data_IF_801886524608
#
_entry.id   IF_801886524608
#
_cell.length_a   1.000
_cell.length_b   1.000
_cell.length_c   1.000
_cell.angle_alpha   90.00
_cell.angle_beta   90.00
_cell.angle_gamma   90.00
#
_symmetry.space_group_name_H-M   'P 1'
#
loop_
_entity.id
_entity.type
_entity.pdbx_description
1 polymer ?
#
# COMPACT_ATOMS: atom_id res chain seq x y z
N UNK A 1 -7.18 5.67 -6.42
CA UNK A 1 -7.15 4.54 -7.03
C UNK A 1 -8.50 3.80 -6.43
N UNK A 2 -8.60 2.74 -7.56
CA UNK A 2 -10.23 2.14 -7.02
C UNK A 2 -9.19 0.77 -6.35
N UNK A 3 -9.37 -0.21 -4.56
CA UNK A 3 -8.86 -0.79 -4.62
C UNK A 3 -8.61 -2.04 -5.28
N UNK A 4 -9.67 -2.38 -6.40
CA UNK A 4 -9.48 -3.54 -7.50
C UNK A 4 -8.49 -3.34 -8.39
N UNK A 5 -8.19 -1.71 -8.78
CA UNK A 5 -7.13 -2.07 -9.79
C UNK A 5 -5.32 -2.51 -9.30
N UNK A 6 -5.34 -1.77 -7.87
CA UNK A 6 -4.04 -2.15 -7.38
C UNK A 6 -4.23 -3.25 -6.71
N UNK A 7 -5.02 -4.63 -6.88
CA UNK A 7 -4.99 -6.19 -6.33
C UNK A 7 -4.45 -6.48 -8.04
N UNK A 8 -5.43 -5.91 -9.20
CA UNK A 8 -5.13 -6.83 -9.85
C UNK A 8 -3.38 -6.52 -10.53
N UNK A 9 -3.40 -5.04 -10.23
CA UNK A 9 -1.60 -4.90 -10.84
C UNK A 9 -0.95 -5.33 -9.53
N UNK A 10 -0.64 -5.78 -8.43
CA UNK A 10 -0.13 -6.58 -7.81
C UNK A 10 -0.27 -8.07 -8.21
N UNK A 11 -1.38 -8.60 -8.71
CA UNK A 11 -1.45 -9.32 -8.84
C UNK A 11 -0.87 -10.59 -10.36
N UNK A 12 -0.85 -9.24 -11.01
CA UNK A 12 -0.21 -9.45 -12.55
C UNK A 12 1.54 -9.28 -11.69
N UNK A 13 2.03 -8.87 -11.24
CA UNK A 13 3.62 -8.69 -10.59
C UNK A 13 3.88 -10.07 -9.82
N UNK A 14 3.05 -10.18 -8.75
CA UNK A 14 3.43 -11.60 -8.24
C UNK A 14 3.26 -12.77 -9.11
N UNK A 15 2.61 -12.75 -10.57
CA UNK A 15 2.60 -13.79 -11.88
C UNK A 15 4.21 -13.80 -12.20
N UNK A 16 4.38 -12.67 -12.52
CA UNK A 16 5.78 -12.31 -12.90
C UNK A 16 6.88 -12.52 -12.06
N UNK A 17 6.89 -13.12 -10.68
CA UNK A 17 8.14 -13.24 -10.00
C UNK A 17 8.22 -14.93 -9.87
N UNK A 18 6.86 -14.78 -9.90
CA UNK A 18 6.58 -16.92 -10.30
C UNK A 18 7.31 -17.49 -11.27
N UNK A 19 7.02 -16.34 -12.14
CA UNK A 19 7.66 -17.11 -13.42
C UNK A 19 9.13 -16.78 -13.70
N UNK A 20 9.86 -15.54 -12.85
CA UNK A 20 11.31 -15.97 -12.47
C UNK A 20 11.58 -16.82 -11.75
N UNK A 21 11.18 -17.42 -11.04
CA UNK A 21 11.07 -18.82 -10.27
C UNK A 21 11.19 -19.88 -10.97
N UNK A 22 10.30 -19.67 -11.98
CA UNK A 22 10.59 -21.34 -12.91
C UNK A 22 11.67 -20.90 -13.67
N UNK A 23 11.68 -19.79 -14.45
CA UNK A 23 13.50 -19.78 -15.31
C UNK A 23 14.17 -19.76 -14.27
N UNK A 24 14.29 -19.77 -13.09
CA UNK A 24 15.80 -20.05 -12.47
C UNK A 24 15.96 -21.36 -11.76
N UNK A 25 14.49 -22.27 -12.03
CA UNK A 25 14.23 -23.69 -11.69
C UNK A 25 15.57 -24.39 -12.47
N UNK A 26 14.37 -23.65 -14.12
CA UNK A 26 14.79 -24.68 -15.15
C UNK A 26 16.09 -23.99 -15.67
N UNK A 27 17.10 -22.75 -15.37
CA UNK A 27 17.98 -23.08 -15.58
C UNK A 27 18.82 -23.66 -14.97
N UNK A 28 18.50 -23.70 -13.53
CA UNK A 28 19.52 -24.63 -12.87
C UNK A 28 20.03 -25.90 -13.14
N UNK A 29 18.35 -26.70 -13.34
CA UNK A 29 17.94 -28.13 -14.30
C UNK A 29 19.19 -28.50 -15.27
N UNK A 30 18.79 -27.15 -16.42
CA UNK A 30 20.05 -27.60 -17.68
C UNK A 30 21.22 -27.04 -17.23
N UNK A 31 21.47 -26.16 -16.39
CA UNK A 31 23.29 -26.08 -16.14
C UNK A 31 23.70 -27.29 -14.99
N UNK A 32 22.99 -28.10 -14.21
CA UNK A 32 23.38 -29.43 -13.79
C UNK A 32 22.89 -30.36 -14.49
N UNK A 33 22.49 -30.95 -15.29
CA UNK A 33 22.54 -31.80 -16.68
C UNK A 33 23.58 -31.78 -17.46
N UNK A 34 23.92 -30.06 -18.28
CA UNK A 34 25.34 -30.55 -19.23
C UNK A 34 26.72 -30.21 -18.37
N UNK A 35 26.50 -29.29 -16.64
CA UNK A 35 27.50 -29.53 -16.50
C UNK A 35 28.42 -31.06 -15.85
N UNK A 36 27.76 -32.01 -16.25
CA UNK A 36 28.02 -33.72 -15.93
C UNK A 36 28.36 -34.23 -17.40
N UNK A 37 28.67 -33.20 -18.22
CA UNK A 37 29.15 -33.83 -19.29
C UNK A 37 30.36 -33.86 -19.07
N UNK A 38 31.39 -34.88 -18.95
CA UNK A 38 32.72 -34.97 -19.14
C UNK A 38 32.97 -34.75 -20.41
N UNK A 39 34.61 -33.87 -20.83
CA UNK A 39 34.94 -33.43 -21.72
C UNK A 39 34.08 -32.46 -22.87
N UNK A 40 33.04 -31.66 -22.36
CA UNK A 40 31.90 -31.18 -22.80
C UNK A 40 32.82 -30.17 -24.46
N UNK A 41 32.39 -30.09 -25.69
CA UNK A 41 32.70 -29.32 -26.67
C UNK A 41 33.13 -27.27 -26.08
N UNK A 42 33.57 -26.74 -26.78
CA UNK A 42 33.80 -25.39 -26.08
C UNK A 42 32.07 -24.67 -25.98
N UNK A 43 31.68 -25.05 -27.58
CA UNK A 43 30.16 -24.49 -27.57
C UNK A 43 29.24 -24.67 -26.30
N UNK A 44 29.73 -25.87 -26.21
CA UNK A 44 28.76 -26.50 -24.57
C UNK A 44 29.33 -25.76 -23.41
N UNK A 45 30.18 -25.49 -23.04
CA UNK A 45 30.64 -24.63 -22.00
C UNK A 45 29.86 -23.36 -21.91
N UNK A 46 30.70 -22.49 -23.06
CA UNK A 46 29.34 -21.41 -23.72
C UNK A 46 28.15 -20.81 -23.55
N UNK A 47 27.78 -22.21 -23.44
CA UNK A 47 25.96 -22.40 -23.40
C UNK A 47 25.92 -22.40 -22.13
N UNK A 48 26.48 -23.05 -20.95
CA UNK A 48 26.72 -23.41 -19.53
C UNK A 48 27.10 -21.88 -19.22
N UNK A 49 27.77 -21.35 -19.52
CA UNK A 49 27.59 -19.71 -19.41
C UNK A 49 26.96 -19.22 -19.49
N UNK A 50 25.98 -19.36 -20.50
CA UNK A 50 24.94 -18.13 -20.66
C UNK A 50 23.73 -18.48 -20.29
N UNK A 51 23.68 -19.97 -19.56
CA UNK A 51 22.53 -20.61 -18.89
C UNK A 51 22.69 -19.91 -17.49
N UNK A 52 23.93 -20.18 -17.23
CA UNK A 52 24.23 -19.62 -15.56
C UNK A 52 23.82 -17.82 -15.80
N UNK A 53 24.07 -16.96 -16.40
CA UNK A 53 23.52 -15.49 -17.22
C UNK A 53 22.51 -15.38 -17.10
N UNK A 54 21.57 -16.35 -17.13
CA UNK A 54 20.08 -15.89 -17.11
C UNK A 54 19.62 -16.82 -16.28
N UNK A 55 19.81 -17.59 -15.01
CA UNK A 55 19.67 -17.47 -13.84
C UNK A 55 20.09 -16.30 -12.92
N UNK A 56 21.31 -15.80 -13.17
CA UNK A 56 21.53 -14.28 -12.28
C UNK A 56 20.55 -13.40 -12.89
N UNK A 57 20.01 -12.90 -13.94
CA UNK A 57 19.12 -12.37 -14.69
C UNK A 57 17.83 -12.39 -13.81
N UNK A 58 17.25 -13.88 -14.00
CA UNK A 58 15.98 -14.12 -13.49
C UNK A 58 16.14 -13.56 -11.78
N UNK A 59 17.16 -13.91 -11.07
CA UNK A 59 17.01 -13.73 -9.89
C UNK A 59 16.77 -12.44 -9.50
N UNK A 60 17.82 -11.12 -10.49
CA UNK A 60 18.22 -10.04 -10.55
C UNK A 60 16.45 -9.71 -10.87
N UNK A 61 15.85 -9.72 -11.73
CA UNK A 61 14.58 -9.67 -11.74
C UNK A 61 13.42 -9.83 -10.86
N UNK A 62 13.25 -10.71 -10.64
CA UNK A 62 12.87 -11.36 -8.97
C UNK A 62 12.72 -10.20 -7.82
N UNK A 63 13.81 -10.09 -7.79
CA UNK A 63 14.29 -8.80 -6.46
C UNK A 63 13.81 -7.21 -7.31
N UNK A 64 13.96 -7.21 -8.60
CA UNK A 64 13.91 -6.02 -8.39
C UNK A 64 12.31 -6.10 -8.61
N UNK A 65 11.20 -6.99 -8.87
CA UNK A 65 10.09 -7.13 -9.19
C UNK A 65 8.95 -6.94 -7.69
N UNK A 66 9.71 -7.57 -6.52
CA UNK A 66 9.18 -7.67 -5.55
C UNK A 66 9.79 -6.45 -4.80
N UNK A 67 10.97 -5.90 -5.00
CA UNK A 67 11.17 -3.90 -4.53
C UNK A 67 9.74 -3.02 -5.04
N UNK A 68 10.12 -3.46 -6.30
CA UNK A 68 9.01 -2.89 -6.90
C UNK A 68 7.22 -2.87 -6.64
N UNK A 69 6.93 -3.94 -6.06
CA UNK A 69 5.66 -4.50 -5.79
C UNK A 69 5.66 -3.57 -4.58
N UNK A 70 6.09 -3.48 -3.56
CA UNK A 70 6.28 -3.16 -2.32
C UNK A 70 6.16 -1.21 -2.16
N UNK A 71 6.82 -0.74 -3.31
CA UNK A 71 6.77 0.63 -3.74
C UNK A 71 5.39 1.23 -3.79
N UNK A 72 5.84 2.48 -3.84
CA UNK A 72 4.28 3.39 -4.46
C UNK A 72 3.89 3.33 -5.96
N UNK A 73 4.68 3.21 -6.44
CA UNK A 73 5.03 3.38 -7.76
C UNK A 73 3.98 2.50 -8.75
N UNK A 74 2.47 1.84 -8.29
CA UNK A 74 1.62 0.90 -9.13
C UNK A 74 1.31 1.22 -10.45
N UNK A 75 1.64 2.32 -10.82
CA UNK A 75 0.75 2.35 -12.11
C UNK A 75 1.95 2.44 -13.57
N UNK A 76 3.17 2.46 -12.99
CA UNK A 76 4.13 2.39 -14.39
C UNK A 76 4.43 1.06 -14.38
N UNK A 77 4.18 0.26 -13.12
CA UNK A 77 4.37 -1.30 -13.37
C UNK A 77 3.58 -2.37 -14.50
N UNK A 78 2.22 -1.79 -14.83
CA UNK A 78 2.23 -2.84 -16.09
C UNK A 78 2.34 -2.85 -17.13
N UNK A 79 2.87 -2.18 -18.14
CA UNK A 79 3.44 -1.96 -19.36
C UNK A 79 4.87 -2.56 -18.92
N UNK A 80 5.45 -2.66 -18.20
CA UNK A 80 6.84 -2.64 -17.55
C UNK A 80 6.64 -4.01 -17.36
N UNK A 81 5.99 -4.86 -16.28
CA UNK A 81 5.83 -6.16 -15.92
C UNK A 81 5.13 -7.10 -17.34
N UNK A 82 4.53 -6.32 -17.52
CA UNK A 82 4.20 -7.26 -19.14
C UNK A 82 5.36 -7.80 -19.88
N UNK A 83 6.16 -6.54 -20.66
CA UNK A 83 6.90 -6.68 -20.94
C UNK A 83 8.26 -7.81 -20.39
N UNK A 84 8.57 -7.62 -19.44
CA UNK A 84 9.12 -8.67 -18.68
C UNK A 84 8.80 -10.28 -18.49
N UNK A 85 7.73 -10.20 -18.25
CA UNK A 85 6.89 -11.58 -18.21
C UNK A 85 7.44 -12.44 -19.48
N UNK A 86 7.25 -11.33 -20.99
CA UNK A 86 7.28 -12.10 -22.41
C UNK A 86 9.12 -12.26 -22.43
N UNK A 87 9.53 -11.34 -22.11
CA UNK A 87 11.11 -11.87 -21.88
C UNK A 87 11.44 -13.38 -20.92
N UNK A 88 10.36 -13.13 -20.03
CA UNK A 88 10.84 -14.50 -18.95
C UNK A 88 10.40 -15.88 -19.66
N UNK A 89 9.35 -15.73 -20.50
CA UNK A 89 8.56 -17.08 -21.17
C UNK A 89 9.32 -17.36 -22.23
N UNK A 90 10.13 -16.25 -23.04
CA UNK A 90 11.09 -16.61 -23.98
C UNK A 90 12.19 -17.37 -23.55
N UNK A 91 12.64 -17.04 -22.11
CA UNK A 91 14.02 -17.87 -21.66
C UNK A 91 13.75 -19.05 -21.28
N UNK A 92 11.96 -19.23 -20.29
CA UNK A 92 11.33 -20.59 -20.18
C UNK A 92 11.04 -21.32 -21.44
N UNK A 93 10.84 -21.15 -22.40
CA UNK A 93 10.57 -21.61 -23.58
C UNK A 93 11.85 -22.22 -24.14
N UNK A 94 12.89 -21.48 -24.12
CA UNK A 94 14.44 -21.75 -24.88
C UNK A 94 14.51 -22.78 -23.96
N UNK A 95 15.07 -22.83 -22.63
CA UNK A 95 15.47 -23.74 -21.24
C UNK A 95 14.97 -25.01 -21.48
N UNK A 96 13.45 -25.34 -21.94
CA UNK A 96 12.67 -26.04 -22.00
C UNK A 96 13.11 -27.00 -23.30
N UNK A 97 13.95 -26.51 -24.43
CA UNK A 97 13.80 -26.57 -25.50
C UNK A 97 15.65 -27.55 -25.34
N UNK A 98 16.10 -26.66 -24.17
CA UNK A 98 17.51 -27.11 -24.28
C UNK A 98 17.21 -28.14 -22.98
N UNK A 99 16.69 -28.41 -23.03
CA UNK A 99 16.31 -29.47 -21.30
C UNK A 99 15.90 -30.58 -21.88
N UNK A 100 14.75 -30.81 -22.93
CA UNK A 100 14.44 -31.87 -23.68
C UNK A 100 14.88 -32.40 -24.55
N UNK A 101 16.23 -31.45 -25.47
CA UNK A 101 17.27 -31.74 -26.77
C UNK A 101 18.15 -32.53 -25.25
N UNK A 102 18.58 -32.13 -24.39
CA UNK A 102 19.66 -33.06 -23.40
C UNK A 102 19.46 -33.71 -23.13
N UNK A 103 17.91 -34.32 -22.65
CA UNK A 103 17.32 -35.24 -22.17
C UNK A 103 17.30 -36.58 -23.05
N UNK A 104 16.53 -35.99 -24.27
CA UNK A 104 16.58 -36.84 -25.46
C UNK A 104 18.14 -37.42 -26.04
N UNK A 105 19.38 -36.48 -25.73
CA UNK A 105 20.52 -37.43 -26.13
C UNK A 105 21.00 -37.89 -24.93
N UNK A 106 20.49 -38.11 -23.78
CA UNK A 106 20.94 -39.34 -22.60
C UNK A 106 19.54 -40.65 -22.76
N UNK A 107 18.58 -40.25 -23.22
CA UNK A 107 17.84 -41.69 -22.11
C UNK A 107 17.53 -42.81 -24.07
N UNK A 108 18.20 -42.48 -24.75
CA UNK A 108 18.57 -43.21 -25.85
C UNK A 108 19.36 -44.00 -25.82
N UNK A 109 20.39 -44.13 -24.40
CA UNK A 109 21.36 -44.84 -24.40
C UNK A 109 21.21 -46.19 -23.26
N UNK A 110 20.18 -46.39 -22.66
CA UNK A 110 19.93 -47.50 -21.65
C UNK A 110 20.46 -48.86 -21.76
N UNK A 111 19.96 -49.76 -23.10
CA UNK A 111 20.77 -51.18 -23.12
C UNK A 111 22.22 -51.10 -23.44
N UNK A 112 22.94 -51.51 -22.13
CA UNK A 112 23.85 -52.64 -22.51
C UNK A 112 25.33 -51.82 -22.64
N UNK A 113 25.46 -50.45 -23.25
CA UNK A 113 25.89 -49.93 -24.21
C UNK A 113 27.07 -49.39 -24.17
N UNK A 114 27.76 -49.01 -23.17
CA UNK A 114 28.76 -48.36 -22.76
C UNK A 114 29.91 -48.37 -23.55
N UNK A 115 30.31 -49.49 -24.79
CA UNK A 115 30.93 -49.76 -25.99
C UNK A 115 30.62 -48.19 -27.29
N UNK A 116 29.49 -47.64 -27.37
CA UNK A 116 28.73 -47.14 -28.25
C UNK A 116 28.53 -45.45 -27.62
N UNK A 117 28.86 -45.32 -26.45
CA UNK A 117 29.44 -43.75 -25.43
C UNK A 117 30.52 -43.02 -26.03
N UNK A 118 31.76 -44.17 -26.83
CA UNK A 118 33.00 -43.86 -27.49
C UNK A 118 33.31 -43.47 -29.17
N UNK A 119 32.14 -43.38 -29.40
CA UNK A 119 32.58 -43.41 -31.22
C UNK A 119 31.68 -42.81 -31.76
N UNK A 120 30.56 -42.39 -31.96
CA UNK A 120 29.42 -41.39 -32.67
C UNK A 120 28.07 -40.72 -31.89
N UNK A 121 28.97 -40.09 -30.68
CA UNK A 121 27.85 -39.69 -30.06
C UNK A 121 28.70 -38.15 -30.60
N UNK A 122 28.23 -37.14 -31.89
CA UNK A 122 26.83 -37.03 -32.69
C UNK A 122 26.12 -37.10 -31.86
N UNK A 123 25.97 -37.06 -30.74
CA UNK A 123 25.61 -35.54 -29.81
C UNK A 123 25.03 -35.20 -31.30
N UNK A 124 24.23 -35.29 -31.66
CA UNK A 124 23.08 -35.10 -32.47
C UNK A 124 22.41 -33.43 -32.09
N UNK A 125 23.18 -32.71 -31.34
CA UNK A 125 22.93 -31.16 -31.25
C UNK A 125 23.83 -30.57 -32.40
N UNK A 126 23.18 -30.20 -33.32
CA UNK A 126 24.08 -29.85 -34.47
C UNK A 126 24.39 -28.69 -33.67
N UNK A 127 25.76 -28.58 -34.12
CA UNK A 127 26.55 -27.10 -33.59
C UNK A 127 25.76 -25.48 -33.81
N UNK A 128 25.44 -25.75 -35.14
CA UNK A 128 24.55 -25.11 -35.36
C UNK A 128 23.26 -24.47 -34.34
N UNK A 129 22.55 -25.86 -33.89
CA UNK A 129 21.65 -25.73 -32.51
C UNK A 129 22.28 -24.59 -31.37
N UNK A 130 23.00 -25.50 -30.81
CA UNK A 130 23.86 -24.75 -29.91
C UNK A 130 24.14 -23.34 -30.05
N UNK A 131 24.55 -23.23 -31.14
CA UNK A 131 25.12 -21.54 -31.67
C UNK A 131 23.85 -21.00 -31.97
N UNK A 132 22.83 -21.53 -31.84
CA UNK A 132 21.34 -20.63 -31.81
C UNK A 132 20.78 -20.52 -31.16
N UNK A 133 20.80 -21.27 -30.11
CA UNK A 133 20.01 -21.42 -28.52
C UNK A 133 20.55 -19.93 -27.70
N UNK A 134 22.39 -20.09 -28.23
CA UNK A 134 22.81 -19.56 -27.32
C UNK A 134 22.55 -17.72 -27.40
N UNK A 135 22.56 -17.80 -29.16
CA UNK A 135 22.32 -16.36 -29.72
C UNK A 135 20.93 -15.94 -29.73
N UNK A 136 19.63 -16.74 -29.22
CA UNK A 136 18.71 -16.47 -28.68
C UNK A 136 18.59 -15.70 -27.11
N UNK A 137 19.29 -16.55 -26.23
CA UNK A 137 19.66 -16.59 -24.91
C UNK A 137 20.27 -15.25 -24.74
N UNK A 138 21.65 -14.70 -25.25
CA UNK A 138 22.10 -13.57 -25.83
C UNK A 138 21.08 -12.36 -25.66
N UNK A 139 20.67 -12.52 -27.25
CA UNK A 139 19.68 -11.62 -27.24
C UNK A 139 18.73 -11.35 -26.72
N UNK A 140 18.07 -12.25 -25.72
CA UNK A 140 16.51 -12.11 -24.94
C UNK A 140 17.47 -11.29 -23.74
N UNK A 141 18.94 -11.82 -23.50
CA UNK A 141 19.54 -10.84 -22.04
C UNK A 141 19.16 -9.33 -22.44
N UNK A 142 20.10 -9.45 -23.68
CA UNK A 142 20.65 -7.56 -23.67
C UNK A 142 19.18 -6.98 -24.24
N UNK A 143 18.14 -7.54 -24.21
CA UNK A 143 16.75 -6.84 -24.26
C UNK A 143 16.23 -7.06 -23.04
N UNK A 144 16.27 -7.94 -21.95
CA UNK A 144 15.59 -7.84 -20.41
C UNK A 144 16.63 -6.62 -20.07
N UNK A 145 18.08 -6.67 -20.36
CA UNK A 145 18.77 -5.92 -19.41
C UNK A 145 18.08 -4.04 -19.83
N UNK A 146 18.54 -4.01 -21.48
CA UNK A 146 18.18 -2.88 -21.68
C UNK A 146 16.22 -2.19 -21.04
N UNK A 147 15.57 -3.32 -20.98
CA UNK A 147 14.09 -3.34 -20.12
C UNK A 147 14.58 -2.73 -18.96
N UNK A 148 14.85 -3.52 -18.20
CA UNK A 148 15.72 -3.20 -16.77
C UNK A 148 16.31 -1.49 -16.75
N UNK A 149 17.25 -0.88 -17.44
CA UNK A 149 17.78 0.48 -17.64
C UNK A 149 15.98 1.31 -17.43
N UNK A 150 16.10 0.87 -18.61
CA UNK A 150 14.82 2.03 -19.30
C UNK A 150 13.65 1.83 -17.66
N UNK A 151 13.26 0.59 -17.83
CA UNK A 151 12.41 1.01 -16.12
C UNK A 151 13.02 2.00 -14.83
N UNK A 152 14.61 1.37 -14.72
CA UNK A 152 14.77 2.17 -13.70
C UNK A 152 15.26 3.93 -13.88
N UNK A 153 15.19 4.37 -15.51
CA UNK A 153 15.39 5.36 -15.89
C UNK A 153 14.19 6.04 -15.47
N UNK A 154 12.75 5.45 -16.02
CA UNK A 154 11.49 5.82 -15.72
C UNK A 154 10.76 6.48 -14.05
N UNK A 155 11.69 5.15 -13.28
CA UNK A 155 11.21 5.28 -11.77
C UNK A 155 11.89 6.21 -10.97
N UNK A 156 13.40 6.64 -11.90
CA UNK A 156 14.11 7.65 -11.45
C UNK A 156 13.78 9.00 -12.00
N UNK A 157 12.93 8.84 -13.34
CA UNK A 157 12.23 10.77 -13.49
C UNK A 157 10.67 10.48 -12.52
N UNK A 158 10.29 9.22 -12.22
CA UNK A 158 8.95 9.65 -11.55
C UNK A 158 9.41 9.91 -9.82
N UNK A 159 10.29 9.22 -9.54
CA UNK A 159 10.82 9.73 -8.01
C UNK A 159 11.61 11.05 -8.31
N UNK A 160 12.16 11.83 -8.94
CA UNK A 160 12.45 13.44 -9.17
C UNK A 160 11.02 14.34 -9.48
N UNK A 161 10.48 13.93 -10.00
CA UNK A 161 8.78 14.41 -10.16
C UNK A 161 8.18 14.82 -9.16
N UNK A 162 8.17 13.54 -8.53
CA UNK A 162 7.46 13.69 -6.58
C UNK A 162 8.37 14.06 -5.92
N UNK A 163 9.49 14.27 -6.15
CA UNK A 163 10.03 15.62 -5.28
C UNK A 163 9.78 16.82 -5.34
N UNK A 164 10.15 16.72 -6.78
CA UNK A 164 9.89 18.27 -7.10
C UNK A 164 8.20 18.73 -6.79
N UNK A 165 6.87 17.98 -6.87
CA UNK A 165 5.96 18.35 -5.73
C UNK A 165 5.92 18.46 -4.79
N UNK A 166 6.99 17.63 -3.90
CA UNK A 166 7.12 18.00 -2.73
C UNK A 166 7.44 19.16 -2.61
N UNK A 167 8.80 19.85 -2.63
CA UNK A 167 9.54 20.31 -2.56
C UNK A 167 8.11 21.75 -3.09
N UNK A 168 7.69 21.60 -3.97
CA UNK A 168 6.52 22.71 -4.45
C UNK A 168 5.41 23.12 -2.92
N UNK A 169 4.81 21.88 -2.67
CA UNK A 169 4.19 21.90 -1.74
C UNK A 169 4.74 22.20 -0.86
N UNK A 170 5.89 22.05 0.09
CA UNK A 170 6.83 22.87 1.40
C UNK A 170 6.98 24.51 0.94
N UNK A 171 7.35 24.69 -0.37
CA UNK A 171 7.17 26.22 -0.59
C UNK A 171 6.06 26.91 -0.48
N UNK A 172 4.71 26.37 -0.68
CA UNK A 172 3.75 26.84 -0.58
C UNK A 172 3.09 26.78 0.48
N UNK A 173 2.91 25.89 1.69
CA UNK A 173 3.08 25.50 2.98
C UNK A 173 3.86 26.72 4.01
N UNK A 174 5.23 27.00 3.17
CA UNK A 174 5.72 27.97 4.33
C UNK A 174 5.33 29.61 3.28
N UNK A 175 4.73 29.72 2.39
CA UNK A 175 4.74 30.68 2.37
C UNK A 175 3.20 30.98 2.84
N UNK A 176 2.14 29.89 3.11
CA UNK A 176 0.69 30.56 3.69
C UNK A 176 1.41 30.32 5.43
N UNK A 177 2.30 29.97 5.37
CA UNK A 177 2.79 30.00 7.32
C UNK A 177 3.46 31.58 7.41
N UNK A 178 3.91 31.94 6.28
CA UNK A 178 4.68 33.30 6.54
C UNK A 178 3.65 34.38 6.71
N UNK A 179 2.20 34.34 5.87
CA UNK A 179 1.53 34.92 5.42
C UNK A 179 0.51 35.23 6.72
N UNK A 180 0.24 33.90 7.41
CA UNK A 180 -0.22 34.05 8.73
C UNK A 180 0.29 34.76 9.96
N UNK A 181 1.31 34.60 9.77
CA UNK A 181 2.24 34.78 10.79
C UNK A 181 2.29 36.80 10.59
N UNK A 182 2.13 37.17 9.16
CA UNK A 182 2.05 38.48 9.24
C UNK A 182 1.53 39.02 9.66
N UNK A 183 0.08 38.47 9.68
CA UNK A 183 -1.52 38.50 9.88
C UNK A 183 -1.19 38.67 11.17
N UNK A 184 -1.14 37.39 12.05
CA UNK A 184 -0.89 37.60 13.63
C UNK A 184 -0.05 38.84 14.24
N UNK A 185 0.98 39.02 13.40
CA UNK A 185 1.75 40.40 13.66
C UNK A 185 1.17 41.72 13.74
N UNK A 186 0.19 41.94 12.45
CA UNK A 186 -0.95 43.21 12.33
C UNK A 186 -1.64 42.97 13.27
N UNK A 187 -2.28 41.88 13.71
CA UNK A 187 -3.26 41.80 14.48
C UNK A 187 -2.86 42.56 16.37
N UNK A 188 -1.51 41.67 16.37
CA UNK A 188 -1.05 42.07 17.77
C UNK A 188 -0.60 43.98 17.36
N UNK A 189 0.57 44.42 16.69
CA UNK A 189 -0.09 45.77 16.73
C UNK A 189 -1.37 46.32 16.66
N UNK A 190 -2.23 45.92 16.09
CA UNK A 190 -3.53 46.39 15.83
C UNK A 190 -4.00 46.65 17.69
N UNK A 191 -3.50 45.08 18.60
CA UNK A 191 -3.86 45.25 19.95
C UNK A 191 -2.78 46.43 20.55
N UNK A 192 -1.78 46.86 20.28
CA UNK A 192 -0.86 47.53 21.29
C UNK A 192 -1.18 49.09 20.66
N UNK A 193 -1.60 49.76 19.74
CA UNK A 193 -2.29 50.62 19.64
C UNK A 193 -3.51 51.06 20.19
N UNK A 194 -4.64 50.02 20.35
CA UNK A 194 -6.00 49.96 21.59
C UNK A 194 -5.18 50.18 22.28
N UNK A 195 -4.41 49.15 23.22
CA UNK A 195 -3.80 49.59 24.46
C UNK A 195 -3.41 51.05 25.10
N UNK A 196 -2.43 51.58 24.13
CA UNK A 196 -1.85 52.75 24.05
C UNK A 196 -3.35 53.86 24.14
N UNK A 197 -3.68 53.56 22.92
CA UNK A 197 -4.94 54.46 22.85
C UNK A 197 -5.57 54.20 24.36
N UNK A 198 -6.46 53.31 24.75
CA UNK A 198 -6.90 53.06 26.38
C UNK A 198 -5.57 54.12 27.24
N UNK A 199 -4.31 53.76 27.40
CA UNK A 199 -3.82 54.45 28.17
C UNK A 199 -3.43 55.41 28.48
N UNK A 200 -3.50 56.39 26.91
CA UNK A 200 -3.70 58.05 26.66
C UNK A 200 -5.39 58.22 27.19
N UNK A 201 -6.40 57.70 27.11
CA UNK A 201 -7.47 57.81 27.51
C UNK A 201 -7.70 58.18 29.06
N UNK A 202 -7.48 56.88 29.23
CA UNK A 202 -7.14 56.73 30.85
C UNK A 202 -6.56 58.67 31.19
N UNK A 203 -5.19 58.41 30.69
CA UNK A 203 -4.22 59.59 30.98
C UNK A 203 -4.95 61.09 31.36
N UNK A 204 -5.67 61.10 30.18
CA UNK A 204 -6.40 62.40 29.80
C UNK A 204 -7.26 62.73 31.25
N UNK A 205 -7.93 61.05 31.25
CA UNK A 205 -9.13 61.09 32.17
C UNK A 205 -8.68 61.45 33.78
N UNK A 206 -7.65 61.14 33.95
CA UNK A 206 -6.85 61.48 35.46
C UNK A 206 -6.55 63.03 35.64
N UNK A 207 -5.59 63.28 34.36
CA UNK A 207 -5.36 64.79 34.16
C UNK A 207 -6.65 65.55 34.38
N UNK A 208 -7.85 65.82 33.50
CA UNK A 208 -8.80 66.13 33.66
C UNK A 208 -9.61 66.22 35.23
N UNK A 209 -9.75 65.09 36.06
CA UNK A 209 -9.82 64.95 37.19
C UNK A 209 -9.17 65.94 38.46
N UNK A 210 -7.85 65.81 37.78
CA UNK A 210 -6.76 66.95 38.55
C UNK A 210 -7.19 67.86 38.59
N UNK A 211 -7.56 68.44 36.90
CA UNK A 211 -7.84 70.09 36.75
C UNK A 211 -9.20 70.44 37.41
N UNK A 212 -10.11 69.63 37.12
CA UNK A 212 -11.55 69.41 38.28
C UNK A 212 -11.33 69.79 39.41
N UNK A 213 -9.88 68.80 40.10
CA UNK A 213 -9.98 68.67 41.70
C UNK A 213 -8.84 70.65 42.00
N UNK A 214 -7.99 70.80 41.05
CA UNK A 214 -7.44 72.09 40.99
C UNK A 214 -8.11 73.31 41.22
N UNK A 215 -9.58 73.24 40.15
CA UNK A 215 -10.35 74.05 40.23
C UNK A 215 -11.18 74.50 41.21
N UNK A 216 -11.55 73.46 41.79
CA UNK A 216 -12.21 72.95 43.21
C UNK A 216 -11.19 73.45 44.41
N UNK A 217 -9.58 73.53 44.48
CA UNK A 217 -9.08 74.40 45.18
C UNK A 217 -8.55 75.90 44.50
N UNK A 218 -8.65 75.74 43.48
CA UNK A 218 -9.25 77.46 43.70
C UNK A 218 -9.92 78.17 43.67
N UNK A 219 -11.24 77.59 43.79
CA UNK A 219 -12.76 78.20 44.83
C UNK A 219 -12.61 78.21 46.03
N UNK A 220 -11.46 76.99 46.79
CA UNK A 220 -11.81 76.64 47.77
C UNK A 220 -10.84 77.57 48.90
N UNK A 221 -10.21 78.63 47.72
CA UNK A 221 -9.61 80.09 48.27
C UNK A 221 -10.32 81.49 48.43
N UNK A 222 -11.29 81.29 47.63
CA UNK A 222 -12.21 82.64 47.52
C UNK A 222 -13.00 82.48 48.41
N UNK A 223 -13.84 81.09 49.18
CA UNK A 223 -14.88 80.53 49.63
C UNK A 223 -14.72 80.04 50.97
N UNK A 224 -14.13 81.27 51.77
CA UNK A 224 -13.83 81.02 53.11
C UNK A 224 -15.05 81.67 54.19
N UNK A 225 -16.05 82.85 53.01
CA UNK A 225 -17.34 83.05 53.64
C UNK A 225 -18.79 82.24 53.39
N UNK A 226 -18.76 81.62 52.74
CA UNK A 226 -19.71 80.77 52.47
C UNK A 226 -20.14 79.15 52.67
N UNK A 227 -19.17 79.04 54.42
CA UNK A 227 -19.08 77.77 53.72
C UNK A 227 -19.99 76.93 55.04
N UNK A 228 -21.41 77.61 55.58
CA UNK A 228 -22.28 76.68 55.63
C UNK A 228 -23.10 76.45 55.13
N UNK A 229 -23.65 77.21 54.09
CA UNK A 229 -24.65 76.05 53.22
C UNK A 229 -23.95 75.59 52.10
N UNK A 230 -22.98 75.73 51.82
CA UNK A 230 -22.72 75.01 50.93
C UNK A 230 -21.69 73.45 51.42
N UNK A 231 -21.85 73.03 52.65
CA UNK A 231 -21.33 72.19 52.80
C UNK A 231 -22.04 70.56 52.82
N UNK A 232 -23.79 71.13 52.84
CA UNK A 232 -24.61 70.29 52.25
C UNK A 232 -24.78 69.68 51.08
N UNK A 233 -24.63 70.81 49.90
CA UNK A 233 -24.43 70.94 48.54
C UNK A 233 -23.49 70.09 48.25
N UNK A 234 -22.09 69.93 48.76
CA UNK A 234 -20.92 70.03 48.38
C UNK A 234 -20.66 68.58 49.16
N UNK A 235 -20.87 68.04 49.78
CA UNK A 235 -21.54 66.73 50.26
C UNK A 235 -22.42 65.72 49.56
N UNK A 236 -23.57 66.18 49.14
CA UNK A 236 -24.17 65.66 47.67
C UNK A 236 -23.51 65.61 46.57
N UNK A 237 -22.91 66.23 46.17
CA UNK A 237 -21.84 66.66 44.85
C UNK A 237 -20.75 65.67 44.87
N UNK A 238 -20.15 65.67 45.92
CA UNK A 238 -19.15 64.40 46.45
C UNK A 238 -19.98 63.32 46.64
N UNK A 239 -20.71 62.85 46.99
CA UNK A 239 -21.78 61.53 46.83
C UNK A 239 -22.15 61.36 45.56
N UNK A 240 -22.78 62.20 44.59
CA UNK A 240 -23.03 62.03 43.26
C UNK A 240 -21.97 61.73 42.03
N UNK A 241 -20.85 62.27 42.56
CA UNK A 241 -19.31 62.33 41.70
C UNK A 241 -18.83 60.50 42.25
N UNK A 242 -18.69 60.73 43.51
CA UNK A 242 -18.00 59.05 44.08
C UNK A 242 -18.72 58.46 43.29
N UNK A 243 -20.66 58.46 43.64
CA UNK A 243 -21.49 57.53 42.60
C UNK A 243 -21.27 57.58 41.44
N UNK A 244 -21.19 58.59 40.54
CA UNK A 244 -20.61 58.35 39.25
C UNK A 244 -19.64 57.56 38.97
N UNK A 245 -18.27 57.75 39.84
CA UNK A 245 -17.21 57.07 39.59
C UNK A 245 -17.19 56.13 40.17
N UNK A 246 -17.82 55.21 40.79
CA UNK A 246 -18.31 54.10 40.88
C UNK A 246 -19.32 53.10 40.60
N UNK A 247 -20.51 53.55 39.68
CA UNK A 247 -20.54 53.45 38.72
C UNK A 247 -20.39 53.24 37.67
N UNK A 248 -19.34 54.21 36.83
CA UNK A 248 -18.61 53.83 36.02
C UNK A 248 -17.70 53.00 36.34
N UNK A 249 -16.89 52.50 37.40
CA UNK A 249 -16.27 51.39 37.38
C UNK A 249 -16.72 50.27 37.59
N UNK A 250 -18.14 49.83 38.46
CA UNK A 250 -18.71 48.85 38.30
C UNK A 250 -19.19 48.47 36.44
N UNK A 251 -19.81 49.37 35.67
CA UNK A 251 -19.96 49.44 34.02
C UNK A 251 -18.41 48.55 33.64
N UNK A 252 -17.27 49.51 33.83
CA UNK A 252 -16.38 48.75 33.25
C UNK A 252 -15.66 47.66 33.73
N UNK A 253 -16.18 47.16 35.03
CA UNK A 253 -15.99 45.96 35.67
C UNK A 253 -16.78 44.48 34.84
N UNK A 254 -17.60 45.26 34.94
CA UNK A 254 -19.36 44.37 33.83
C UNK A 254 -18.78 43.96 32.58
N UNK A 255 -18.18 45.03 31.72
CA UNK A 255 -17.59 44.94 30.53
C UNK A 255 -16.46 44.04 30.42
N UNK A 256 -15.33 43.95 31.26
CA UNK A 256 -14.61 43.22 31.08
C UNK A 256 -15.22 41.69 31.74
N UNK A 257 -15.59 41.67 32.80
CA UNK A 257 -16.86 40.16 33.11
C UNK A 257 -17.50 39.98 31.81
N UNK A 258 -18.38 40.45 31.05
CA UNK A 258 -18.98 40.32 30.11
C UNK A 258 -18.02 39.91 28.68
N UNK A 259 -17.10 39.94 29.07
CA UNK A 259 -15.45 39.62 27.51
C UNK A 259 -15.16 38.35 28.00
N UNK A 260 -15.08 38.30 29.69
CA UNK A 260 -14.39 36.66 29.75
C UNK A 260 -15.23 35.83 29.12
N UNK A 261 -16.52 36.00 30.02
CA UNK A 261 -17.75 35.13 29.60
C UNK A 261 -18.10 34.65 28.54
N UNK A 262 -17.75 36.10 27.70
CA UNK A 262 -17.83 35.68 26.12
C UNK A 262 -16.77 34.89 25.83
N UNK A 263 -15.38 35.02 25.54
CA UNK A 263 -14.40 34.04 25.61
C UNK A 263 -14.41 32.35 25.92
N UNK A 264 -14.93 32.38 27.32
CA UNK A 264 -15.82 31.37 27.92
C UNK A 264 -16.45 30.44 27.69
N UNK A 265 -17.85 30.95 26.47
CA UNK A 265 -18.18 30.55 26.41
C UNK A 265 -18.62 29.74 24.47
N UNK A 266 -17.19 30.89 23.62
CA UNK A 266 -17.16 30.43 22.67
C UNK A 266 -15.86 29.07 22.35
N UNK A 267 -14.88 29.09 24.27
CA UNK A 267 -13.97 27.87 24.31
C UNK A 267 -15.17 26.86 24.79
N UNK A 268 -16.53 26.75 25.28
CA UNK A 268 -17.28 25.73 25.40
C UNK A 268 -17.87 25.23 24.84
N UNK A 269 -18.24 26.02 23.27
CA UNK A 269 -18.90 25.83 22.04
C UNK A 269 -17.86 25.32 21.13
N UNK A 270 -16.50 25.51 21.12
CA UNK A 270 -15.92 24.60 19.98
C UNK A 270 -15.13 23.43 20.70
N UNK A 271 -15.58 23.09 22.30
CA UNK A 271 -14.66 21.99 23.00
C UNK A 271 -16.00 21.10 22.48
N UNK A 272 -17.63 21.83 22.91
CA UNK A 272 -18.60 20.49 22.05
C UNK A 272 -18.85 20.40 20.97
N UNK A 273 -18.68 21.06 19.76
CA UNK A 273 -18.21 21.02 18.59
C UNK A 273 -16.89 20.00 18.39
N UNK A 274 -16.13 19.99 18.70
CA UNK A 274 -14.77 18.90 18.82
C UNK A 274 -15.42 17.41 19.11
N UNK A 275 -16.10 17.81 20.35
CA UNK A 275 -16.63 16.11 21.31
C UNK A 275 -18.29 15.52 20.08
N UNK A 276 -18.51 16.94 19.46
CA UNK A 276 -19.65 15.52 18.47
C UNK A 276 -18.75 15.30 16.99
N UNK A 277 -18.02 15.91 16.48
CA UNK A 277 -17.25 15.84 15.40
C UNK A 277 -16.50 14.37 15.99
N UNK A 278 -15.78 14.33 16.73
CA UNK A 278 -15.21 12.80 17.20
C UNK A 278 -16.13 11.43 17.82
N UNK A 279 -17.74 12.05 17.72
CA UNK A 279 -18.46 11.02 18.25
C UNK A 279 -19.06 10.51 16.83
N UNK A 280 -19.04 11.33 15.89
CA UNK A 280 -20.02 11.08 14.64
C UNK A 280 -18.89 10.38 13.87
N UNK A 281 -17.46 10.78 13.82
CA UNK A 281 -16.26 9.89 13.56
C UNK A 281 -16.45 8.31 14.09
N UNK A 282 -16.22 8.26 15.12
CA UNK A 282 -16.70 6.85 15.48
C UNK A 282 -17.50 6.24 15.27
N UNK A 283 -18.64 7.08 15.00
CA UNK A 283 -20.09 6.35 14.50
C UNK A 283 -20.13 5.91 13.43
N UNK A 284 -19.31 6.54 12.12
CA UNK A 284 -18.95 6.36 11.10
C UNK A 284 -18.33 4.78 10.87
N UNK A 285 -17.29 5.13 11.84
CA UNK A 285 -16.22 3.46 11.79
C UNK A 285 -16.72 2.80 12.25
N UNK A 286 -17.64 2.71 13.71
CA UNK A 286 -18.75 1.25 13.67
C UNK A 286 -18.98 0.75 13.20
N UNK A 287 -20.23 1.83 12.14
CA UNK A 287 -21.40 1.49 11.30
C UNK A 287 -20.45 0.14 10.34
N UNK A 288 -19.42 1.11 9.79
CA UNK A 288 -18.67 0.66 8.21
C UNK A 288 -17.62 -0.86 8.97
N UNK A 289 -17.07 -0.90 10.09
CA UNK A 289 -17.00 -2.20 10.70
C UNK A 289 -17.59 -3.39 10.65
N UNK A 290 -19.09 -2.80 11.06
CA UNK A 290 -20.53 -3.68 11.27
C UNK A 290 -20.66 -4.14 9.99
N UNK A 291 -20.91 -3.34 9.05
CA UNK A 291 -20.76 -3.58 7.65
C UNK A 291 -19.84 -4.50 7.50
N UNK A 292 -18.41 -4.72 7.59
CA UNK A 292 -17.64 -5.39 7.11
C UNK A 292 -17.94 -6.91 8.01
N UNK A 293 -18.13 -6.71 8.82
CA UNK A 293 -18.50 -7.89 9.80
C UNK A 293 -19.67 -9.04 9.56
N UNK A 294 -20.90 -8.42 8.90
CA UNK A 294 -22.06 -8.74 8.44
C UNK A 294 -21.63 -9.32 6.76
N UNK A 295 -20.79 -8.98 6.10
CA UNK A 295 -20.46 -9.51 5.23
C UNK A 295 -19.84 -10.58 5.33
N UNK A 296 -18.77 -10.55 6.19
CA UNK A 296 -17.93 -12.02 6.69
C UNK A 296 -18.75 -13.16 6.98
N UNK A 297 -19.48 -12.63 7.41
CA UNK A 297 -20.41 -13.70 8.26
C UNK A 297 -21.39 -14.20 7.09
N UNK A 298 -21.68 -12.99 6.14
CA UNK A 298 -22.87 -13.70 5.07
C UNK A 298 -22.00 -14.60 4.43
N UNK A 299 -20.18 -14.06 3.71
CA UNK A 299 -19.50 -14.94 3.39
C UNK A 299 -19.55 -16.39 3.86
N UNK A 300 -18.92 -16.61 5.28
CA UNK A 300 -18.79 -17.44 5.61
C UNK A 300 -20.29 -18.89 5.60
N UNK A 301 -21.48 -17.50 6.06
CA UNK A 301 -22.51 -18.99 5.89
C UNK A 301 -22.69 -19.52 4.22
N UNK A 302 -22.35 -18.39 3.36
CA UNK A 302 -22.28 -18.83 2.03
C UNK A 302 -21.36 -19.85 1.25
N UNK A 303 -20.31 -19.97 2.17
CA UNK A 303 -19.34 -21.04 2.03
C UNK A 303 -19.85 -22.08 2.43
N UNK A 304 -20.75 -21.80 3.58
CA UNK A 304 -20.62 -23.25 4.52
C UNK A 304 -21.90 -24.23 3.86
N UNK A 305 -22.69 -23.55 3.52
CA UNK A 305 -23.65 -23.60 2.31
C UNK A 305 -22.98 -24.64 1.34
N UNK A 306 -22.65 -24.02 0.52
CA UNK A 306 -21.73 -24.15 -0.97
C UNK A 306 -20.75 -25.72 -0.50
N UNK A 307 -20.06 -25.43 0.28
CA UNK A 307 -19.43 -26.68 1.09
C UNK A 307 -20.09 -27.73 1.45
N UNK A 308 -21.45 -27.90 1.57
CA UNK A 308 -22.39 -29.02 2.15
C UNK A 308 -22.96 -29.42 0.71
N UNK A 309 -23.39 -29.03 -0.44
CA UNK A 309 -23.25 -29.50 -1.72
C UNK A 309 -22.02 -30.06 -2.41
N UNK A 310 -21.23 -30.49 -1.49
CA UNK A 310 -20.15 -31.16 -2.24
C UNK A 310 -20.25 -32.22 -1.85
N UNK A 311 -20.05 -33.48 -2.89
CA UNK A 311 -19.61 -34.56 -2.17
C UNK A 311 -18.82 -35.43 -3.13
N UNK A 312 -17.35 -35.77 -1.81
CA UNK A 312 -16.11 -37.10 -2.38
C UNK A 312 -16.54 -37.63 -2.78
N UNK A 313 -16.69 -38.15 -3.69
CA UNK A 313 -17.26 -39.76 -4.58
C UNK A 313 -15.60 -40.53 -4.31
N UNK A 314 -15.56 -41.46 -4.61
CA UNK A 314 -14.25 -42.33 -4.69
C UNK A 314 -14.69 -42.64 -5.94
N UNK A 315 -14.03 -43.25 -6.92
CA UNK A 315 -13.90 -43.91 -8.14
C UNK A 315 -13.41 -45.37 -8.34
N UNK A 316 -13.94 -46.02 -8.99
CA UNK A 316 -13.16 -47.62 -8.84
C UNK A 316 -12.05 -47.61 -8.93
N UNK A 317 -11.08 -46.78 -9.75
CA UNK A 317 -10.01 -46.75 -9.92
C UNK A 317 -8.59 -46.02 -8.57
N UNK A 318 -9.93 -45.80 -7.59
CA UNK A 318 -8.96 -45.57 -6.70
C UNK A 318 -8.78 -43.44 -6.88
N UNK A 319 -8.99 -43.16 -7.68
CA UNK A 319 -9.48 -41.17 -7.81
C UNK A 319 -10.43 -41.26 -6.79
N UNK A 320 -10.73 -39.65 -6.75
CA UNK A 320 -10.99 -38.78 -6.04
C UNK A 320 -11.97 -37.87 -6.64
N UNK A 321 -13.21 -37.77 -6.93
CA UNK A 321 -14.15 -36.81 -7.44
C UNK A 321 -14.86 -36.27 -6.78
N UNK A 322 -15.00 -34.74 -6.73
CA UNK A 322 -15.56 -33.78 -6.09
C UNK A 322 -16.54 -33.85 -7.38
N UNK A 323 -18.11 -33.77 -6.67
CA UNK A 323 -19.11 -33.72 -7.30
C UNK A 323 -20.23 -32.88 -6.53
N UNK A 324 -20.30 -31.51 -7.18
CA UNK A 324 -21.22 -30.69 -6.72
C UNK A 324 -21.74 -29.51 -7.47
N UNK A 325 -22.82 -28.54 -7.00
CA UNK A 325 -23.60 -27.89 -8.05
C UNK A 325 -22.43 -26.65 -7.93
N UNK A 326 -21.43 -26.39 -6.74
CA UNK A 326 -20.38 -25.22 -6.40
C UNK A 326 -19.45 -25.16 -6.56
N UNK A 327 -19.09 -26.21 -7.50
CA UNK A 327 -17.51 -26.54 -7.57
C UNK A 327 -16.78 -24.82 -7.54
N UNK A 328 -16.84 -24.23 -8.59
CA UNK A 328 -16.65 -22.43 -8.30
C UNK A 328 -16.17 -22.45 -7.04
N UNK A 329 -17.09 -22.83 -6.28
CA UNK A 329 -16.49 -21.97 -4.76
C UNK A 329 -15.47 -22.67 -4.29
N UNK A 330 -14.73 -23.71 -4.47
CA UNK A 330 -13.50 -24.44 -3.77
C UNK A 330 -12.21 -24.24 -4.40
N UNK A 331 -12.08 -23.23 -5.61
CA UNK A 331 -11.10 -22.76 -6.15
C UNK A 331 -10.49 -21.88 -5.07
N UNK A 332 -10.88 -20.76 -4.36
CA UNK A 332 -9.92 -20.30 -3.37
C UNK A 332 -9.86 -21.17 -2.07
N UNK A 333 -11.00 -22.11 -1.95
CA UNK A 333 -10.09 -23.09 -0.77
C UNK A 333 -9.34 -24.03 -0.55
N UNK A 334 -8.98 -23.96 -2.22
CA UNK A 334 -8.20 -25.04 -2.26
C UNK A 334 -6.69 -24.34 -2.49
N UNK A 335 -6.83 -22.87 -2.81
CA UNK A 335 -5.61 -22.33 -3.22
C UNK A 335 -4.73 -21.87 -2.16
N UNK A 336 -5.83 -21.36 -0.68
CA UNK A 336 -5.31 -21.19 0.48
C UNK A 336 -5.07 -22.27 0.87
N UNK A 337 -5.44 -23.35 1.07
CA UNK A 337 -5.04 -24.77 1.22
C UNK A 337 -3.81 -25.65 0.83
N UNK A 338 -3.15 -25.24 -0.44
CA UNK A 338 -1.85 -25.32 -1.34
C UNK A 338 -1.09 -24.80 -0.81
N UNK A 339 -1.34 -23.28 -0.33
CA UNK A 339 0.04 -22.72 0.21
C UNK A 339 0.52 -23.51 1.25
N UNK A 340 -0.58 -23.85 2.40
CA UNK A 340 -0.51 -24.15 3.89
C UNK A 340 0.27 -25.95 3.44
N UNK A 341 -0.39 -26.89 2.60
CA UNK A 341 0.24 -27.88 2.05
C UNK A 341 1.94 -27.73 1.71
N UNK A 342 2.16 -27.15 1.07
CA UNK A 342 3.49 -26.58 0.75
C UNK A 342 4.10 -26.48 1.45
N UNK A 343 3.99 -25.11 2.82
CA UNK A 343 4.68 -24.60 3.81
C UNK A 343 4.65 -26.25 4.45
N UNK A 344 4.19 -27.37 5.14
CA UNK A 344 3.92 -28.26 6.00
C UNK A 344 4.58 -29.35 5.31
N UNK A 345 4.34 -29.30 4.23
CA UNK A 345 5.22 -30.88 3.87
C UNK A 345 6.38 -30.93 3.97
N UNK A 346 7.43 -30.15 4.19
CA UNK A 346 8.96 -30.38 4.08
C UNK A 346 9.14 -30.38 5.41
N UNK A 347 7.83 -30.28 6.67
CA UNK A 347 8.56 -29.96 8.19
C UNK A 347 7.91 -31.66 8.37
N UNK A 348 6.78 -32.34 7.45
CA UNK A 348 6.54 -33.22 7.19
C UNK A 348 7.39 -34.51 7.12
N UNK A 349 8.40 -34.07 6.48
CA UNK A 349 9.17 -35.01 6.14
C UNK A 349 10.61 -34.76 6.69
N UNK A 350 10.95 -34.06 7.98
CA UNK A 350 11.95 -33.76 8.76
C UNK A 350 11.73 -34.38 10.31
N UNK A 351 10.31 -34.92 10.42
CA UNK A 351 9.97 -34.91 12.01
C UNK A 351 9.50 -36.47 12.22
N UNK A 352 10.38 -36.74 12.63
CA UNK A 352 10.70 -38.00 13.56
C UNK A 352 9.37 -38.78 14.04
N UNK A 353 8.07 -38.25 14.38
CA UNK A 353 7.03 -39.26 14.34
C UNK A 353 5.52 -39.18 13.47
N UNK A 354 5.67 -38.57 12.42
CA UNK A 354 5.19 -38.72 11.20
C UNK A 354 5.94 -38.99 9.89
N UNK A 355 6.63 -39.28 9.38
CA UNK A 355 7.43 -39.68 8.66
C UNK A 355 7.20 -40.12 6.87
N UNK A 356 6.72 -38.71 6.51
CA UNK A 356 5.82 -39.07 5.26
C UNK A 356 7.26 -39.04 4.39
N UNK A 357 7.34 -40.37 3.53
CA UNK A 357 8.29 -40.05 2.51
C UNK A 357 8.22 -39.61 1.44
N UNK A 358 9.87 -39.12 0.75
CA UNK A 358 9.75 -37.76 -0.06
C UNK A 358 8.28 -38.54 -1.28
N UNK A 359 7.96 -40.00 -1.83
CA UNK A 359 7.64 -40.39 -2.96
C UNK A 359 5.99 -39.86 -2.15
N UNK A 360 5.30 -40.11 -1.05
CA UNK A 360 3.87 -39.88 -0.55
C UNK A 360 3.86 -38.02 -0.34
N UNK A 361 4.96 -37.24 0.08
CA UNK A 361 4.76 -36.18 -0.04
C UNK A 361 4.59 -35.43 -1.82
N UNK A 362 5.28 -35.89 -2.59
CA UNK A 362 5.22 -36.00 -4.06
C UNK A 362 3.99 -36.20 -4.94
N UNK A 363 3.67 -37.17 -3.90
CA UNK A 363 1.84 -37.95 -4.17
C UNK A 363 1.33 -36.99 -4.03
N UNK A 364 1.10 -36.85 -2.73
CA UNK A 364 0.19 -35.60 -2.00
C UNK A 364 0.03 -34.33 -2.93
N UNK A 365 0.95 -33.58 -3.10
CA UNK A 365 1.07 -32.27 -3.55
C UNK A 365 0.59 -32.81 -4.98
N UNK A 366 0.77 -33.58 -5.93
CA UNK A 366 0.57 -33.85 -7.30
C UNK A 366 -0.84 -33.89 -7.38
N UNK A 367 -1.70 -34.96 -6.35
CA UNK A 367 -3.07 -35.44 -6.03
C UNK A 367 -3.59 -33.62 -5.99
N UNK A 368 -3.24 -33.16 -4.92
CA UNK A 368 -3.56 -31.33 -4.62
C UNK A 368 -3.69 -30.55 -6.21
N UNK A 369 -2.49 -30.74 -6.71
CA UNK A 369 -2.56 -29.77 -8.24
C UNK A 369 -3.44 -30.66 -9.05
N UNK A 370 -3.85 -31.50 -9.44
CA UNK A 370 -4.97 -31.82 -9.85
C UNK A 370 -6.48 -31.46 -9.99
N UNK A 371 -6.29 -31.63 -8.47
CA UNK A 371 -7.93 -31.22 -8.25
C UNK A 371 -8.02 -29.72 -8.27
N UNK A 372 -6.73 -29.25 -7.94
CA UNK A 372 -6.62 -27.82 -8.48
C UNK A 372 -7.28 -27.13 -9.34
N UNK A 373 -6.26 -27.89 -10.57
CA UNK A 373 -6.11 -27.55 -11.89
C UNK A 373 -7.59 -27.81 -12.18
N UNK A 374 -8.51 -29.18 -12.40
CA UNK A 374 -9.79 -29.08 -12.55
C UNK A 374 -10.81 -28.16 -11.98
N UNK A 375 -10.85 -27.38 -10.19
CA UNK A 375 -11.34 -26.44 -9.98
C UNK A 375 -11.20 -25.15 -10.83
N UNK A 376 -9.82 -25.17 -11.19
CA UNK A 376 -9.82 -23.98 -12.01
C UNK A 376 -9.93 -24.12 -13.47
N UNK A 377 -10.09 -24.83 -14.73
CA UNK A 377 -10.70 -25.17 -15.14
C UNK A 377 -12.77 -25.36 -15.31
N UNK A 378 -13.32 -25.72 -14.27
CA UNK A 378 -14.69 -25.52 -14.14
C UNK A 378 -14.73 -24.33 -14.37
N UNK A 379 -14.15 -23.29 -13.33
CA UNK A 379 -14.26 -22.37 -12.99
C UNK A 379 -14.18 -21.21 -14.23
N UNK A 380 -13.28 -21.50 -15.24
CA UNK A 380 -13.14 -20.86 -16.68
C UNK A 380 -14.25 -21.48 -17.27
N UNK A 381 -14.65 -22.53 -17.52
CA UNK A 381 -15.79 -22.89 -18.40
C UNK A 381 -16.86 -22.15 -17.64
N UNK A 382 -17.47 -21.71 -16.71
CA UNK A 382 -18.53 -21.20 -15.77
C UNK A 382 -18.35 -19.49 -16.10
N UNK A 383 -17.10 -19.10 -16.22
CA UNK A 383 -17.36 -17.71 -16.80
C UNK A 383 -17.64 -17.43 -18.23
N UNK A 384 -16.57 -18.35 -18.31
CA UNK A 384 -17.24 -18.42 -20.37
C UNK A 384 -18.85 -18.08 -20.58
N UNK A 385 -19.32 -19.08 -20.28
CA UNK A 385 -20.80 -19.33 -20.16
C UNK A 385 -21.46 -17.70 -19.17
N UNK A 386 -20.82 -17.41 -18.13
CA UNK A 386 -21.65 -16.35 -17.61
C UNK A 386 -21.55 -14.89 -18.81
N UNK A 387 -20.23 -15.16 -19.75
CA UNK A 387 -20.21 -13.96 -20.55
C UNK A 387 -21.43 -14.19 -21.83
N UNK A 388 -21.49 -15.07 -22.35
CA UNK A 388 -22.52 -15.88 -23.11
C UNK A 388 -24.01 -16.30 -23.16
N UNK A 389 -24.74 -15.03 -22.85
CA UNK A 389 -26.09 -15.78 -22.79
C UNK A 389 -26.96 -16.92 -23.05
N UNK A 390 -26.60 -17.14 -24.87
CA UNK A 390 -27.02 -17.82 -25.97
C UNK A 390 -26.28 -19.52 -25.25
N UNK A 391 -25.23 -19.31 -25.30
CA UNK A 391 -24.60 -20.32 -24.35
C UNK A 391 -25.07 -21.07 -23.49
N UNK A 392 -25.72 -21.08 -22.64
CA UNK A 392 -26.51 -21.01 -21.15
C UNK A 392 -28.00 -21.74 -21.98
N UNK A 393 -28.60 -21.03 -22.69
CA UNK A 393 -29.80 -21.65 -23.34
C UNK A 393 -29.68 -23.14 -23.91
N UNK A 394 -28.12 -23.29 -24.51
CA UNK A 394 -27.78 -24.77 -25.28
C UNK A 394 -27.04 -25.86 -24.55
N UNK A 395 -27.25 -25.65 -22.97
CA UNK A 395 -26.22 -25.88 -21.90
C UNK A 395 -27.38 -26.82 -20.50
N UNK A 396 -28.24 -26.01 -20.68
CA UNK A 396 -29.40 -26.63 -20.26
C UNK A 396 -30.25 -27.93 -20.41
#
# INVERSE_FOLDING_TARGET
MAPSEAFSTAANVFSVVGLADIVFKYGREVYETLSKVRNAPEEIKQLLGEVKDVEGHASRVKAFLTDLAQSALQQQRRDLASRIETLLLHFQEELVIISKSVTESTLSSSDGWLKKLRKNAKWVWDEQDITLARRRLERWKRELDSTLILAGRKIDVSIHAEIASARSDIAQESSNATAAFSDLRNTASSIENRVDGLSTTVGTFLQDNNAQLSGLRGVVLDTQEATNCARMQVLQRLDSVAGGSKAQHSALQNDVRGGVNSVRKDIHIMSQSMRQSRRQQTRKQRSATKKIMNKLEEVNVNMVENFATLNLTRAGDGTFTFEGSNLEAMTLPLELLYSELVRTLPALQSKTKLSVSQSEAGWIQQQFEMVRAASFEISAILALLAKDPQLQQAAG
#
